data_IF_025744340558
#
_entry.id   IF_025744340558
#
_cell.length_a   1.000
_cell.length_b   1.000
_cell.length_c   1.000
_cell.angle_alpha   90.00
_cell.angle_beta   90.00
_cell.angle_gamma   90.00
#
_symmetry.space_group_name_H-M   'P 1'
#
loop_
_entity.id
_entity.type
_entity.pdbx_description
1 polymer ?
#
# COMPACT_ATOMS: atom_id res chain seq x y z
N UNK A 1 -52.63 63.71 -14.38
CA UNK A 1 -51.46 63.48 -13.35
C UNK A 1 -50.71 62.14 -13.75
N UNK A 2 -51.78 61.27 -14.08
CA UNK A 2 -50.93 59.67 -14.38
C UNK A 2 -49.77 59.22 -15.13
N UNK A 3 -50.11 60.11 -16.16
CA UNK A 3 -48.54 59.84 -17.05
C UNK A 3 -47.53 60.19 -15.83
N UNK A 4 -47.44 60.73 -14.98
CA UNK A 4 -46.01 61.20 -14.21
C UNK A 4 -45.44 60.21 -13.16
N UNK A 5 -46.83 59.51 -12.83
CA UNK A 5 -46.47 58.33 -11.93
C UNK A 5 -46.20 57.02 -13.15
N UNK A 6 -46.78 56.71 -14.01
CA UNK A 6 -45.97 55.34 -14.34
C UNK A 6 -44.82 56.04 -15.24
N UNK A 7 -44.22 57.16 -15.26
CA UNK A 7 -42.92 57.44 -15.44
C UNK A 7 -42.17 57.03 -14.77
N UNK A 8 -42.02 57.65 -13.39
CA UNK A 8 -41.99 56.92 -11.84
C UNK A 8 -41.56 55.53 -11.98
N UNK A 9 -42.63 54.71 -11.89
CA UNK A 9 -42.60 53.59 -11.66
C UNK A 9 -41.75 52.70 -12.85
N UNK A 10 -41.68 53.26 -14.19
CA UNK A 10 -41.00 52.82 -15.16
C UNK A 10 -39.36 53.33 -14.65
N UNK A 11 -39.20 54.24 -14.00
CA UNK A 11 -37.88 54.73 -13.70
C UNK A 11 -37.15 53.51 -12.84
N UNK A 12 -38.04 53.59 -11.89
CA UNK A 12 -37.66 52.19 -10.62
C UNK A 12 -37.74 50.88 -11.56
N UNK A 13 -38.99 50.51 -12.15
CA UNK A 13 -37.94 49.16 -12.92
C UNK A 13 -36.75 49.48 -13.59
N UNK A 14 -36.63 50.05 -14.11
CA UNK A 14 -35.08 49.46 -14.77
C UNK A 14 -33.94 49.97 -14.26
N UNK A 15 -34.01 50.61 -12.69
CA UNK A 15 -32.92 51.01 -11.26
C UNK A 15 -33.11 49.43 -11.34
N UNK A 16 -33.93 48.82 -10.73
CA UNK A 16 -33.68 47.26 -9.96
C UNK A 16 -33.39 46.25 -10.94
N UNK A 17 -33.88 46.40 -12.49
CA UNK A 17 -33.13 45.46 -13.26
C UNK A 17 -32.18 45.66 -13.66
N UNK A 18 -31.03 46.59 -13.49
CA UNK A 18 -30.03 47.11 -13.39
C UNK A 18 -29.29 46.53 -12.68
N UNK A 19 -29.91 46.58 -11.18
CA UNK A 19 -29.32 46.05 -10.31
C UNK A 19 -29.27 44.65 -10.11
N UNK A 20 -30.34 44.01 -10.22
CA UNK A 20 -30.40 42.80 -10.51
C UNK A 20 -29.43 41.80 -11.58
N UNK A 21 -29.48 42.25 -13.06
CA UNK A 21 -27.96 42.10 -13.62
C UNK A 21 -26.66 42.32 -13.58
N UNK A 22 -26.42 43.62 -12.44
CA UNK A 22 -25.10 43.77 -11.97
C UNK A 22 -24.97 42.38 -10.92
N UNK A 23 -26.09 41.93 -9.79
CA UNK A 23 -25.53 40.81 -9.04
C UNK A 23 -25.89 39.55 -9.70
N UNK A 24 -26.23 39.54 -10.54
CA UNK A 24 -26.99 38.28 -11.42
C UNK A 24 -25.06 37.80 -11.53
N UNK A 25 -24.38 39.32 -12.74
CA UNK A 25 -23.57 38.67 -13.26
C UNK A 25 -22.31 38.43 -12.09
N UNK A 26 -22.42 38.95 -10.89
CA UNK A 26 -21.49 38.64 -9.39
C UNK A 26 -21.15 37.13 -9.38
N UNK A 27 -22.81 37.06 -9.00
CA UNK A 27 -22.97 35.34 -8.62
C UNK A 27 -22.81 34.45 -9.84
N UNK A 28 -22.87 34.39 -10.88
CA UNK A 28 -22.59 33.74 -11.98
C UNK A 28 -20.87 33.70 -12.02
N UNK A 29 -20.33 34.83 -12.04
CA UNK A 29 -18.63 34.45 -11.73
C UNK A 29 -18.08 33.71 -10.55
N UNK A 30 -18.95 34.04 -9.74
CA UNK A 30 -18.59 33.54 -8.23
C UNK A 30 -19.22 31.81 -8.46
N UNK A 31 -20.08 31.16 -9.19
CA UNK A 31 -20.37 29.97 -9.62
C UNK A 31 -19.82 29.61 -10.62
N UNK A 32 -18.58 30.21 -11.20
CA UNK A 32 -18.04 29.46 -11.81
C UNK A 32 -16.77 28.99 -11.16
N UNK A 33 -16.38 30.25 -10.41
CA UNK A 33 -15.20 29.63 -10.04
C UNK A 33 -15.35 28.83 -8.47
N UNK A 34 -16.43 28.50 -7.86
CA UNK A 34 -17.09 27.46 -7.22
C UNK A 34 -16.95 26.40 -8.13
N UNK A 35 -17.27 26.58 -8.94
CA UNK A 35 -16.93 24.92 -9.92
C UNK A 35 -15.97 24.24 -10.61
N UNK A 36 -14.87 25.09 -10.56
CA UNK A 36 -13.41 24.99 -10.69
C UNK A 36 -12.26 24.87 -9.19
N UNK A 37 -12.67 25.05 -8.20
CA UNK A 37 -12.37 24.62 -7.17
C UNK A 37 -13.07 22.98 -6.64
N UNK A 38 -14.26 22.67 -7.13
CA UNK A 38 -14.72 21.54 -7.27
C UNK A 38 -14.40 20.55 -8.03
N UNK A 39 -14.51 21.10 -9.12
CA UNK A 39 -13.39 19.81 -9.66
C UNK A 39 -12.02 19.75 -9.51
N UNK A 40 -11.59 20.67 -8.99
CA UNK A 40 -9.84 20.31 -8.54
C UNK A 40 -10.37 19.25 -7.53
N UNK A 41 -10.87 19.90 -6.28
CA UNK A 41 -11.55 18.54 -5.12
C UNK A 41 -11.79 17.18 -5.40
N UNK A 42 -12.31 17.20 -6.49
CA UNK A 42 -13.09 15.87 -7.03
C UNK A 42 -11.46 15.09 -7.49
N UNK A 43 -10.98 15.99 -8.64
CA UNK A 43 -9.29 15.22 -8.96
C UNK A 43 -8.53 14.87 -7.91
N UNK A 44 -8.42 15.39 -6.95
CA UNK A 44 -7.53 15.28 -5.51
C UNK A 44 -8.13 14.34 -5.13
N UNK A 45 -9.51 13.86 -4.70
CA UNK A 45 -10.41 13.20 -4.01
C UNK A 45 -10.48 11.58 -4.87
N UNK A 46 -10.00 11.80 -6.11
CA UNK A 46 -10.20 10.48 -7.02
C UNK A 46 -8.46 9.83 -7.03
N UNK A 47 -7.42 11.01 -6.65
CA UNK A 47 -5.93 10.52 -6.72
C UNK A 47 -5.90 9.76 -5.54
N UNK A 48 -6.45 10.29 -4.14
CA UNK A 48 -6.54 9.57 -2.72
C UNK A 48 -6.97 8.55 -2.80
N UNK A 49 -8.07 8.92 -3.33
CA UNK A 49 -8.99 7.01 -3.30
C UNK A 49 -7.95 5.88 -4.11
N UNK A 50 -7.63 6.95 -5.32
CA UNK A 50 -6.64 5.44 -5.80
C UNK A 50 -5.28 5.10 -5.30
N UNK A 51 -4.74 5.99 -4.57
CA UNK A 51 -3.80 5.58 -3.52
C UNK A 51 -3.93 4.71 -2.40
N UNK A 52 -5.33 5.09 -2.10
CA UNK A 52 -5.60 4.25 -0.53
C UNK A 52 -6.01 2.97 -1.30
N UNK A 53 -6.64 2.41 -2.35
CA UNK A 53 -7.28 1.44 -2.74
C UNK A 53 -6.60 0.71 -3.71
N UNK A 54 -4.89 0.75 -3.64
CA UNK A 54 -3.80 0.23 -4.29
C UNK A 54 -3.40 -1.40 -3.91
N UNK A 55 -3.11 -2.33 -4.67
CA UNK A 55 -2.35 -3.89 -3.97
C UNK A 55 -1.20 -2.66 -3.60
N UNK A 56 -0.95 -3.47 -2.61
CA UNK A 56 0.21 -3.20 -1.85
C UNK A 56 1.10 -4.08 -1.57
N UNK A 57 2.23 -5.14 -2.23
CA UNK A 57 2.87 -5.65 -1.47
C UNK A 57 4.25 -5.75 -0.85
N UNK A 58 4.21 -5.95 -0.03
CA UNK A 58 5.58 -5.80 0.79
C UNK A 58 6.21 -7.02 0.80
N UNK A 59 7.20 -7.15 1.31
CA UNK A 59 8.33 -8.39 1.59
C UNK A 59 8.87 -7.84 2.71
N UNK A 60 9.44 -8.77 3.59
CA UNK A 60 10.06 -9.10 4.87
C UNK A 60 10.66 -10.57 5.13
N UNK A 61 11.35 -10.41 6.23
CA UNK A 61 11.93 -12.19 6.51
C UNK A 61 11.01 -12.06 7.90
N UNK A 62 11.17 -13.47 8.44
CA UNK A 62 10.41 -13.91 10.00
C UNK A 62 11.08 -14.74 9.82
N UNK A 63 10.76 -14.87 11.73
CA UNK A 63 11.29 -16.14 12.29
C UNK A 63 10.01 -16.50 12.23
N UNK A 64 10.02 -17.73 12.22
CA UNK A 64 8.36 -18.83 12.71
C UNK A 64 8.87 -20.12 13.11
N UNK A 65 8.07 -20.49 14.39
CA UNK A 65 8.12 -21.73 14.89
C UNK A 65 9.90 -21.65 15.76
N UNK A 66 10.10 -20.87 16.27
CA UNK A 66 11.47 -20.80 16.97
C UNK A 66 12.35 -21.34 16.17
N UNK A 67 12.74 -20.71 14.88
CA UNK A 67 13.81 -20.65 14.66
C UNK A 67 13.94 -21.34 13.26
N UNK A 68 12.86 -21.39 12.24
CA UNK A 68 12.93 -20.89 10.76
C UNK A 68 12.62 -19.89 10.20
N UNK A 69 13.79 -19.45 9.49
CA UNK A 69 14.11 -18.28 8.40
C UNK A 69 13.69 -18.32 7.48
N UNK A 70 12.02 -17.31 7.43
CA UNK A 70 11.03 -17.16 5.95
C UNK A 70 11.35 -16.19 5.24
N UNK A 71 11.17 -16.44 4.43
CA UNK A 71 10.95 -14.97 3.28
C UNK A 71 9.35 -15.00 3.16
N UNK A 72 9.17 -13.85 3.51
CA UNK A 72 6.87 -13.29 3.40
C UNK A 72 7.32 -12.24 2.39
N UNK A 73 6.43 -12.60 1.60
CA UNK A 73 5.47 -11.42 0.43
C UNK A 73 4.12 -11.80 1.18
N UNK A 74 3.69 -10.64 1.24
CA UNK A 74 2.30 -10.09 1.01
C UNK A 74 1.10 -9.53 1.03
N UNK A 75 0.50 -8.80 0.52
CA UNK A 75 -0.37 -8.08 -0.20
C UNK A 75 -0.87 -7.41 1.02
N UNK A 76 -0.94 -6.43 1.31
CA UNK A 76 -1.29 -5.79 2.50
C UNK A 76 -2.90 -5.00 1.87
N UNK A 77 -2.57 -4.77 0.60
CA UNK A 77 -3.70 -3.35 0.20
C UNK A 77 -5.27 -4.39 0.07
N UNK A 78 -5.67 -3.75 0.13
CA UNK A 78 -7.65 -4.09 -0.27
C UNK A 78 -7.36 -4.37 -1.66
N UNK A 79 -6.85 -4.06 -2.58
CA UNK A 79 -6.92 -5.17 -4.29
C UNK A 79 -6.21 -6.20 -4.61
N UNK A 80 -6.34 -6.81 -5.09
CA UNK A 80 -5.27 -8.33 -5.73
C UNK A 80 -4.20 -7.27 -6.28
N UNK A 81 -2.97 -8.38 -5.97
CA UNK A 81 -1.82 -7.66 -6.95
C UNK A 81 -1.88 -8.74 -7.98
N UNK A 82 -1.73 -8.12 -9.18
CA UNK A 82 -1.28 -9.14 -10.75
C UNK A 82 -0.03 -8.89 -11.00
N UNK A 83 0.46 -9.88 -11.61
CA UNK A 83 1.98 -10.26 -12.06
C UNK A 83 2.94 -10.11 -11.52
N UNK A 84 2.54 -10.25 -10.15
CA UNK A 84 4.17 -10.06 -9.02
C UNK A 84 5.19 -10.67 -9.36
N UNK A 85 6.43 -9.63 -9.62
CA UNK A 85 7.34 -10.08 -10.16
C UNK A 85 8.45 -10.19 -8.51
N UNK A 86 9.39 -11.11 -8.36
CA UNK A 86 10.52 -10.33 -7.33
C UNK A 86 11.60 -11.09 -7.55
N UNK A 87 12.49 -9.92 -7.63
CA UNK A 87 14.19 -9.80 -7.71
C UNK A 87 14.90 -9.72 -6.59
N UNK A 88 15.54 -10.61 -6.61
CA UNK A 88 16.40 -10.74 -5.68
C UNK A 88 17.94 -10.52 -6.26
N UNK A 89 19.40 -9.81 -5.28
CA UNK A 89 20.49 -9.52 -5.81
C UNK A 89 20.26 -10.92 -5.75
N UNK A 90 21.95 -11.57 -6.92
CA UNK A 90 21.97 -13.06 -6.75
C UNK A 90 23.17 -13.53 -6.39
N UNK A 91 24.17 -12.25 -5.44
CA UNK A 91 24.96 -12.50 -4.45
C UNK A 91 24.73 -13.28 -3.18
N UNK A 92 23.10 -12.62 -2.97
CA UNK A 92 22.53 -13.24 -2.03
C UNK A 92 21.77 -14.47 -1.85
N UNK A 93 21.27 -14.89 -3.09
CA UNK A 93 20.66 -16.00 -3.43
C UNK A 93 21.50 -17.36 -3.04
N UNK A 94 22.81 -16.93 -4.22
CA UNK A 94 24.04 -18.10 -3.98
C UNK A 94 24.58 -17.89 -2.67
N UNK A 95 24.28 -17.13 -1.88
CA UNK A 95 24.86 -17.55 -0.28
C UNK A 95 24.00 -18.57 0.35
N UNK A 96 22.89 -18.43 -0.24
CA UNK A 96 21.87 -19.10 0.53
C UNK A 96 22.42 -21.11 0.27
N UNK A 97 21.99 -21.56 1.73
CA UNK A 97 22.66 -23.10 2.08
C UNK A 97 21.82 -23.80 1.46
N UNK A 98 21.23 -23.51 0.56
CA UNK A 98 20.28 -24.78 -0.05
C UNK A 98 20.04 -24.98 -1.35
N UNK A 99 20.42 -25.66 -2.38
CA UNK A 99 20.57 -24.96 -3.81
C UNK A 99 18.85 -24.91 -4.55
N UNK A 100 18.07 -25.78 -3.66
CA UNK A 100 16.54 -25.85 -3.90
C UNK A 100 15.75 -24.54 -3.46
N UNK A 101 16.63 -24.00 -2.47
CA UNK A 101 16.13 -22.58 -2.05
C UNK A 101 16.63 -21.64 -3.12
N UNK A 102 17.67 -21.21 -3.41
CA UNK A 102 18.25 -20.61 -4.53
C UNK A 102 17.59 -20.78 -5.72
N UNK A 103 17.38 -21.96 -6.08
CA UNK A 103 16.26 -22.33 -7.24
C UNK A 103 14.91 -21.81 -7.31
N UNK A 104 14.89 -22.00 -6.01
CA UNK A 104 12.95 -21.55 -5.47
C UNK A 104 12.49 -19.83 -5.82
N UNK A 105 14.06 -18.96 -5.74
CA UNK A 105 14.33 -17.87 -5.71
C UNK A 105 14.39 -17.17 -7.16
N UNK A 106 15.14 -18.01 -8.05
CA UNK A 106 15.28 -17.66 -9.14
C UNK A 106 13.97 -17.85 -9.68
N UNK A 107 13.43 -18.96 -9.79
CA UNK A 107 12.11 -18.91 -10.35
C UNK A 107 11.22 -17.68 -10.05
N UNK A 108 10.87 -17.25 -8.60
CA UNK A 108 10.05 -16.17 -8.62
C UNK A 108 10.43 -14.87 -9.17
N UNK A 109 11.96 -14.89 -9.61
CA UNK A 109 12.22 -13.71 -10.71
C UNK A 109 11.33 -13.92 -12.04
N UNK A 110 11.66 -15.11 -12.56
CA UNK A 110 10.50 -15.46 -13.85
C UNK A 110 9.37 -15.47 -14.18
N UNK A 111 8.71 -15.77 -12.32
CA UNK A 111 7.27 -15.92 -12.11
C UNK A 111 6.03 -14.70 -11.95
N UNK A 112 5.18 -14.80 -12.62
CA UNK A 112 4.44 -13.76 -12.40
C UNK A 112 3.18 -14.15 -11.54
N UNK A 113 3.38 -13.89 -10.14
CA UNK A 113 2.26 -14.13 -9.21
C UNK A 113 1.05 -13.42 -9.11
N UNK A 114 -0.03 -14.46 -8.76
CA UNK A 114 -1.41 -13.16 -8.50
C UNK A 114 -1.16 -13.10 -6.88
N UNK A 115 -1.26 -12.44 -6.37
CA UNK A 115 -1.45 -11.96 -4.48
C UNK A 115 -3.16 -12.07 -4.58
N UNK A 116 -3.68 -12.24 -3.70
CA UNK A 116 -4.95 -11.80 -3.58
C UNK A 116 -4.75 -10.64 -2.41
N UNK A 117 -6.02 -9.52 -2.28
CA UNK A 117 -5.48 -9.20 -0.84
C UNK A 117 -5.55 -9.68 0.25
N UNK A 118 -4.82 -8.63 1.47
CA UNK A 118 -4.41 -9.56 2.26
C UNK A 118 -3.98 -11.17 2.50
N UNK A 119 -3.42 -11.72 1.20
CA UNK A 119 -2.94 -12.56 1.31
C UNK A 119 -1.67 -12.76 1.70
N UNK A 120 -1.22 -13.80 2.25
CA UNK A 120 0.65 -14.19 2.92
C UNK A 120 1.39 -15.23 1.97
N UNK A 121 1.98 -15.23 1.03
CA UNK A 121 3.09 -16.27 1.08
C UNK A 121 4.46 -16.66 1.47
N UNK A 122 4.82 -17.52 2.02
CA UNK A 122 5.73 -18.13 2.60
C UNK A 122 6.99 -18.98 1.89
N UNK A 123 8.00 -18.43 1.94
CA UNK A 123 8.93 -19.21 1.41
C UNK A 123 10.32 -19.91 2.57
N UNK A 124 10.45 -20.99 2.85
CA UNK A 124 11.32 -21.09 3.70
C UNK A 124 12.64 -20.72 2.97
N UNK A 125 13.60 -20.36 4.04
CA UNK A 125 14.82 -20.20 3.85
C UNK A 125 16.10 -20.89 4.63
N UNK A 126 15.80 -21.09 5.84
CA UNK A 126 16.91 -21.89 6.95
C UNK A 126 15.42 -22.56 7.70
N UNK A 127 15.72 -23.61 7.94
CA UNK A 127 15.43 -24.96 9.08
C UNK A 127 15.99 -24.57 10.26
N UNK A 128 17.65 -23.94 10.63
CA UNK A 128 17.94 -24.25 12.04
C UNK A 128 18.36 -23.03 12.29
N UNK A 129 18.49 -22.01 11.83
CA UNK A 129 18.86 -20.41 11.86
C UNK A 129 20.39 -20.58 12.28
N UNK A 130 20.98 -20.91 10.96
CA UNK A 130 22.51 -20.62 10.94
C UNK A 130 22.86 -19.62 10.18
N UNK A 131 22.55 -18.49 10.88
CA UNK A 131 22.92 -17.22 10.08
C UNK A 131 24.20 -16.83 9.88
N UNK A 132 25.40 -17.50 10.78
CA UNK A 132 26.48 -17.81 10.35
C UNK A 132 26.85 -18.03 9.33
N UNK A 133 26.38 -19.09 8.64
CA UNK A 133 26.65 -19.52 7.29
C UNK A 133 26.39 -18.57 6.51
N UNK A 134 25.36 -17.83 6.25
CA UNK A 134 24.75 -16.80 5.09
C UNK A 134 25.91 -15.53 5.42
N UNK A 135 26.80 -15.95 4.04
CA UNK A 135 28.11 -14.51 3.73
C UNK A 135 27.89 -13.29 3.57
N UNK A 136 26.72 -13.30 2.42
CA UNK A 136 25.94 -12.34 2.34
C UNK A 136 24.64 -11.77 2.84
N UNK A 137 24.63 -10.97 3.65
CA UNK A 137 23.50 -10.89 4.90
C UNK A 137 22.50 -9.47 4.49
N UNK A 138 22.73 -9.19 3.59
CA UNK A 138 21.84 -8.06 2.91
C UNK A 138 21.15 -8.34 1.40
N UNK A 139 19.76 -8.55 1.87
CA UNK A 139 18.78 -8.92 0.55
C UNK A 139 18.37 -7.46 -0.09
N UNK A 140 18.83 -6.94 -1.21
CA UNK A 140 18.40 -6.04 -1.95
C UNK A 140 17.15 -6.78 -3.06
N UNK A 141 16.31 -6.18 -2.81
CA UNK A 141 14.93 -7.05 -3.55
C UNK A 141 14.25 -5.60 -3.91
N UNK A 142 13.55 -6.03 -5.00
CA UNK A 142 12.89 -5.30 -6.17
C UNK A 142 11.95 -5.96 -6.29
N UNK A 143 10.36 -5.31 -6.09
CA UNK A 143 9.22 -6.11 -6.44
C UNK A 143 8.57 -5.21 -7.45
N UNK A 144 7.37 -5.53 -8.67
CA UNK A 144 7.26 -5.07 -9.40
C UNK A 144 5.68 -5.69 -9.94
N UNK A 145 4.28 -4.90 -9.72
CA UNK A 145 3.36 -5.16 -9.90
C UNK A 145 2.56 -4.39 -10.63
N UNK A 146 1.35 -4.52 -11.42
CA UNK A 146 0.28 -3.85 -11.62
C UNK A 146 1.14 -2.54 -12.27
N UNK A 147 2.35 -2.51 -12.72
CA UNK A 147 2.85 -0.92 -12.93
C UNK A 147 3.45 -0.74 -11.54
N UNK A 148 3.25 -0.85 -10.85
CA UNK A 148 4.22 -0.25 -9.67
C UNK A 148 5.65 -1.30 -9.44
N UNK A 149 6.64 -0.27 -8.93
CA UNK A 149 8.27 -1.13 -8.71
C UNK A 149 8.09 -0.56 -7.19
N UNK A 150 8.90 -1.54 -6.17
CA UNK A 150 9.14 -0.96 -5.16
C UNK A 150 9.95 -1.99 -4.70
N UNK A 151 11.52 -1.14 -3.92
CA UNK A 151 12.73 -1.62 -3.53
C UNK A 151 13.15 -1.40 -2.38
N UNK A 152 13.44 -2.65 -1.57
CA UNK A 152 13.70 -2.68 -0.34
C UNK A 152 15.36 -3.57 0.29
N UNK A 153 15.70 -2.92 1.40
CA UNK A 153 16.79 -3.54 1.65
C UNK A 153 16.49 -3.71 2.61
N UNK A 154 16.88 -5.47 2.69
CA UNK A 154 16.77 -5.84 4.38
C UNK A 154 18.16 -6.37 4.63
N UNK A 155 18.47 -6.31 5.81
CA UNK A 155 19.81 -6.82 6.24
C UNK A 155 19.11 -7.85 7.18
N UNK A 156 19.23 -9.56 6.45
CA UNK A 156 19.02 -10.10 7.83
C UNK A 156 19.96 -10.30 9.06
N UNK A 157 20.94 -9.58 9.15
CA UNK A 157 22.28 -10.36 10.43
C UNK A 157 21.22 -9.70 11.76
N UNK A 158 20.63 -8.83 11.59
CA UNK A 158 19.47 -8.15 12.51
C UNK A 158 18.06 -9.00 13.33
N UNK A 159 18.06 -10.30 12.63
CA UNK A 159 17.30 -11.33 13.19
C UNK A 159 17.91 -12.41 13.90
N UNK A 160 19.31 -12.47 13.70
CA UNK A 160 20.13 -13.11 14.44
C UNK A 160 20.48 -12.76 16.01
N UNK A 161 20.20 -11.35 16.32
CA UNK A 161 19.96 -10.64 17.08
C UNK A 161 18.40 -11.22 18.13
N UNK A 162 17.79 -11.22 17.52
CA UNK A 162 15.94 -11.30 17.85
C UNK A 162 15.95 -12.64 18.22
N UNK A 163 16.56 -13.49 18.44
CA UNK A 163 16.92 -15.05 18.75
C UNK A 163 15.79 -15.53 19.92
N UNK A 164 15.10 -14.72 20.35
CA UNK A 164 13.67 -14.83 21.66
C UNK A 164 12.49 -14.31 20.70
N UNK A 165 12.55 -13.60 19.63
CA UNK A 165 11.30 -13.51 18.79
C UNK A 165 10.16 -14.90 18.94
N UNK A 166 9.76 -14.91 19.90
CA UNK A 166 8.06 -15.86 19.70
C UNK A 166 6.65 -15.11 19.05
N UNK A 167 6.49 -15.35 18.28
CA UNK A 167 5.11 -14.45 17.65
C UNK A 167 4.06 -14.84 18.75
N UNK A 168 3.40 -13.67 18.95
CA UNK A 168 2.26 -13.70 19.92
C UNK A 168 1.21 -15.04 19.82
N UNK A 169 1.11 -15.85 18.38
CA UNK A 169 0.19 -16.83 18.32
C UNK A 169 1.08 -17.85 18.89
N UNK A 170 2.14 -17.80 18.72
CA UNK A 170 3.22 -19.23 19.20
C UNK A 170 2.97 -19.31 20.83
N UNK A 171 3.22 -18.18 21.34
CA UNK A 171 2.81 -17.61 22.76
C UNK A 171 1.32 -18.42 23.70
N UNK A 172 0.41 -18.12 22.51
CA UNK A 172 -0.81 -18.91 23.31
C UNK A 172 -0.70 -20.26 23.22
N UNK A 173 -0.12 -20.66 21.75
CA UNK A 173 -0.20 -22.38 21.66
C UNK A 173 1.03 -23.02 22.71
N UNK A 174 1.78 -22.02 22.86
CA UNK A 174 2.39 -22.91 24.24
C UNK A 174 1.90 -22.63 25.65
N UNK A 175 1.07 -21.39 26.03
CA UNK A 175 0.02 -21.31 26.70
C UNK A 175 -0.98 -22.34 27.09
N UNK A 176 -1.78 -22.45 26.14
CA UNK A 176 -2.56 -23.43 26.36
C UNK A 176 -2.09 -25.01 26.08
N UNK A 177 -0.94 -25.18 25.57
CA UNK A 177 -0.55 -26.63 25.60
C UNK A 177 0.10 -26.64 27.25
N UNK A 178 0.50 -25.90 27.75
CA UNK A 178 1.01 -26.51 29.32
C UNK A 178 -0.28 -26.11 30.20
N UNK A 179 -1.14 -25.70 30.24
CA UNK A 179 -2.70 -24.98 30.99
C UNK A 179 -2.92 -26.62 30.51
N UNK A 180 -2.44 -27.40 29.29
CA UNK A 180 -3.58 -28.77 28.97
C UNK A 180 -2.71 -29.94 29.66
N UNK A 181 -1.27 -29.63 29.84
CA UNK A 181 -0.67 -30.82 30.85
C UNK A 181 -0.90 -30.65 31.91
N UNK A 182 -1.57 -29.98 32.87
CA UNK A 182 -1.36 -29.31 34.22
C UNK A 182 -3.07 -29.44 34.26
N UNK A 183 -3.91 -30.17 33.78
CA UNK A 183 -5.11 -31.14 34.35
C UNK A 183 -5.25 -31.94 33.70
#
# INVERSE_FOLDING_TARGET
>A
MTDWIMVGITAIYMIATIVICYFNGKSAKASKEQTEISKKQIAEMIKQYNLANRPFVTVRFDIIRSGLLCFVLENEGPLPAHGVQVCINEEFINNLPDERIQSSFRKLKESKLYIASHQKMTLLIDGRLEFSKIAEKVARIKITYDGYIEETVIDISQYGLLMVYTSATEDISQNIKKNAEQS
#
